data_IF_071834321370
#
_entry.id   IF_071834321370
#
_cell.length_a   1.000
_cell.length_b   1.000
_cell.length_c   1.000
_cell.angle_alpha   90.00
_cell.angle_beta   90.00
_cell.angle_gamma   90.00
#
_symmetry.space_group_name_H-M   'P 1'
#
loop_
_entity.id
_entity.type
_entity.pdbx_description
1 polymer ?
#
# COMPACT_ATOMS: atom_id res chain seq x y z
N UNK A 1 9.83 20.98 17.75
CA UNK A 1 9.56 20.04 18.62
C UNK A 1 9.15 18.46 17.63
N UNK A 2 10.48 17.90 17.07
CA UNK A 2 9.99 16.33 16.54
C UNK A 2 10.04 15.50 16.82
N UNK A 3 8.71 15.39 17.40
CA UNK A 3 7.56 14.18 18.09
C UNK A 3 8.98 12.87 17.80
N UNK A 4 8.97 12.18 18.90
CA UNK A 4 9.52 11.15 18.40
C UNK A 4 9.20 10.29 17.61
N UNK A 5 9.57 9.35 16.86
CA UNK A 5 9.38 8.28 16.23
C UNK A 5 8.99 7.22 16.66
N UNK A 6 7.24 6.62 16.91
CA UNK A 6 7.04 5.56 17.73
C UNK A 6 8.41 4.76 17.32
N UNK A 7 8.57 3.88 18.65
CA UNK A 7 9.74 3.14 18.56
C UNK A 7 9.31 2.16 17.91
N UNK A 8 10.28 1.31 16.49
CA UNK A 8 10.11 0.25 15.66
C UNK A 8 9.54 -0.93 16.67
N UNK A 9 8.62 -1.35 16.44
CA UNK A 9 7.82 -2.79 16.98
C UNK A 9 9.10 -3.51 16.37
N UNK A 10 8.87 -4.51 17.84
CA UNK A 10 10.21 -5.98 18.27
C UNK A 10 9.25 -7.33 17.24
N UNK A 11 8.62 -6.69 16.17
CA UNK A 11 8.29 -7.46 15.04
C UNK A 11 8.98 -7.64 14.01
N UNK A 12 8.92 -9.25 13.67
CA UNK A 12 10.06 -9.21 12.04
C UNK A 12 9.34 -7.81 10.96
N UNK A 13 10.28 -7.27 10.47
CA UNK A 13 10.10 -6.09 9.61
C UNK A 13 10.78 -6.95 8.30
N UNK A 14 10.46 -6.56 7.59
CA UNK A 14 10.40 -7.41 5.86
C UNK A 14 10.32 -5.78 5.12
N UNK A 15 11.84 -5.28 4.71
CA UNK A 15 11.82 -4.45 3.72
C UNK A 15 12.25 -4.48 2.31
N UNK A 16 11.62 -4.63 1.78
CA UNK A 16 11.89 -4.91 -0.06
C UNK A 16 11.91 -3.79 -0.98
N UNK A 17 13.09 -3.47 -1.72
CA UNK A 17 13.37 -2.39 -3.32
C UNK A 17 11.92 -3.08 -4.49
N UNK A 18 11.32 -2.50 -4.77
CA UNK A 18 10.78 -2.97 -5.36
C UNK A 18 11.88 -2.23 -6.35
N UNK A 19 11.36 -2.38 -8.28
CA UNK A 19 11.93 -2.51 -9.35
C UNK A 19 11.07 -2.25 -10.51
N UNK A 20 10.60 -1.10 -11.21
CA UNK A 20 10.14 -0.83 -12.37
C UNK A 20 9.62 -2.66 -12.99
N UNK A 21 8.14 -2.96 -13.04
CA UNK A 21 8.28 -3.69 -13.82
C UNK A 21 8.25 -3.75 -15.12
N UNK A 22 9.33 -5.07 -15.77
CA UNK A 22 9.73 -5.25 -17.52
C UNK A 22 9.23 -4.45 -18.48
N UNK A 23 7.89 -4.48 -18.07
CA UNK A 23 6.85 -4.11 -19.74
C UNK A 23 6.63 -1.84 -19.20
N UNK A 24 6.98 -1.19 -18.04
CA UNK A 24 7.49 -0.16 -18.18
C UNK A 24 7.86 0.50 -18.64
N UNK A 25 7.81 1.87 -19.56
CA UNK A 25 8.29 2.36 -20.79
C UNK A 25 10.12 2.97 -19.92
N UNK A 26 10.29 2.93 -18.86
CA UNK A 26 11.99 3.52 -18.15
C UNK A 26 12.60 1.49 -17.27
N UNK A 27 12.09 0.82 -17.82
CA UNK A 27 12.41 -0.78 -17.18
C UNK A 27 13.46 -0.80 -17.70
N UNK A 28 14.09 -0.48 -19.29
CA UNK A 28 15.11 -0.90 -19.96
C UNK A 28 16.79 -0.04 -19.55
N UNK A 29 16.25 1.10 -19.31
CA UNK A 29 17.00 1.87 -18.09
C UNK A 29 16.59 2.74 -16.91
N UNK A 30 17.08 1.44 -15.59
CA UNK A 30 16.94 1.83 -14.43
C UNK A 30 17.21 3.06 -13.97
N UNK A 31 16.58 3.95 -13.39
CA UNK A 31 16.73 5.38 -13.12
C UNK A 31 16.94 6.56 -14.17
N UNK A 32 16.59 6.04 -15.23
CA UNK A 32 15.94 7.13 -16.44
C UNK A 32 14.43 7.34 -16.24
N UNK A 33 13.64 6.94 -15.41
CA UNK A 33 12.55 7.29 -15.02
C UNK A 33 11.99 8.22 -14.24
N UNK A 34 10.93 8.31 -13.57
CA UNK A 34 10.64 9.41 -12.84
C UNK A 34 10.14 8.47 -11.68
N UNK A 35 10.58 7.43 -11.32
CA UNK A 35 10.74 6.65 -9.75
C UNK A 35 12.16 6.15 -10.13
N UNK A 36 12.79 6.73 -8.72
CA UNK A 36 14.20 6.24 -8.38
C UNK A 36 14.23 5.24 -7.89
N UNK A 37 13.62 4.94 -6.71
CA UNK A 37 14.21 3.87 -5.33
C UNK A 37 12.21 3.73 -5.19
N UNK A 38 11.94 2.51 -4.96
CA UNK A 38 10.63 2.43 -4.00
C UNK A 38 10.93 1.05 -3.22
N UNK A 39 10.65 1.41 -1.56
CA UNK A 39 10.89 0.66 -0.50
C UNK A 39 9.64 0.59 -0.26
N UNK A 40 9.02 -0.73 0.03
CA UNK A 40 8.15 -0.84 0.65
C UNK A 40 8.52 -1.73 2.21
N UNK A 41 7.93 -1.33 3.29
CA UNK A 41 8.37 -2.15 4.57
C UNK A 41 6.68 -2.73 5.01
N UNK A 42 6.77 -4.01 5.77
CA UNK A 42 5.48 -3.96 6.11
C UNK A 42 5.84 -4.93 7.37
N UNK A 43 4.98 -4.34 8.62
CA UNK A 43 4.86 -4.81 10.05
C UNK A 43 3.91 -5.41 10.81
N UNK A 44 3.67 -6.19 11.56
CA UNK A 44 2.61 -5.80 12.38
C UNK A 44 2.54 -4.96 13.75
N UNK A 45 1.40 -4.13 13.90
CA UNK A 45 2.35 -3.30 15.03
C UNK A 45 1.44 -4.46 16.85
N UNK A 46 1.67 -4.20 18.02
CA UNK A 46 1.34 -5.19 18.85
C UNK A 46 -0.27 -5.36 19.06
N UNK A 47 -0.83 -4.14 19.03
CA UNK A 47 -1.82 -4.14 18.67
C UNK A 47 -3.04 -5.40 17.71
N UNK A 48 -2.01 -5.43 16.26
CA UNK A 48 -2.94 -6.42 15.72
C UNK A 48 -3.02 -5.70 14.39
N UNK A 49 -3.23 -6.15 13.34
CA UNK A 49 -3.46 -5.41 11.93
C UNK A 49 -1.91 -5.76 11.13
N UNK A 50 -1.97 -4.56 10.04
CA UNK A 50 -0.67 -4.78 9.18
C UNK A 50 -0.27 -3.11 9.15
N UNK A 51 1.22 -3.04 9.02
CA UNK A 51 1.32 -1.72 8.54
C UNK A 51 2.43 -1.92 7.33
N UNK A 52 1.71 -0.88 6.26
CA UNK A 52 2.73 -0.79 5.22
C UNK A 52 3.26 0.45 4.94
N UNK A 53 4.58 0.46 4.96
CA UNK A 53 5.18 1.86 4.71
C UNK A 53 5.88 1.49 3.00
N UNK A 54 5.30 2.63 2.19
CA UNK A 54 5.92 2.91 1.21
C UNK A 54 6.68 4.56 1.02
N UNK A 55 8.20 4.01 0.52
CA UNK A 55 9.16 5.05 0.41
C UNK A 55 9.23 5.13 -1.26
N UNK A 56 9.19 5.86 -1.93
CA UNK A 56 9.88 6.42 -2.99
C UNK A 56 10.98 7.62 -2.59
N UNK A 57 11.76 7.38 -3.05
CA UNK A 57 13.92 7.62 -2.75
C UNK A 57 14.06 8.11 -4.41
N UNK A 58 15.06 9.01 -4.42
CA UNK A 58 15.81 9.48 -5.26
C UNK A 58 14.82 9.50 -6.80
N UNK A 59 13.38 10.40 -6.24
CA UNK A 59 12.01 10.69 -7.43
C UNK A 59 12.32 11.30 -7.95
N UNK A 60 12.13 11.61 -9.24
CA UNK A 60 11.01 13.05 -9.66
C UNK A 60 10.18 13.14 -9.50
N UNK A 61 9.13 13.35 -8.45
CA UNK A 61 8.16 13.38 -7.87
C UNK A 61 7.18 14.24 -8.80
N UNK A 62 7.66 15.65 -9.09
CA UNK A 62 6.83 16.43 -9.75
C UNK A 62 6.64 15.96 -11.46
N UNK A 63 6.79 14.66 -12.02
CA UNK A 63 6.85 14.27 -13.09
C UNK A 63 5.63 13.18 -13.05
N UNK A 64 5.51 12.50 -11.59
CA UNK A 64 4.43 11.73 -11.10
C UNK A 64 3.11 12.39 -11.10
N UNK A 65 2.24 11.59 -11.25
CA UNK A 65 0.76 12.04 -10.66
C UNK A 65 0.46 11.84 -9.45
N UNK A 66 0.91 12.49 -8.78
CA UNK A 66 0.63 12.64 -7.37
C UNK A 66 -0.84 13.43 -7.15
N UNK A 67 -1.70 12.64 -6.46
CA UNK A 67 -2.92 13.62 -6.14
C UNK A 67 -2.89 15.07 -4.91
N UNK A 68 -3.72 15.73 -4.83
CA UNK A 68 -4.02 16.33 -3.38
C UNK A 68 -4.49 15.78 -2.59
N UNK A 69 -3.99 15.99 -1.50
CA UNK A 69 -4.67 15.69 -0.18
C UNK A 69 -6.57 15.84 0.13
N UNK A 70 -6.94 14.78 -0.32
CA UNK A 70 -8.56 14.73 -0.25
C UNK A 70 -9.03 15.92 1.25
N UNK A 71 -9.90 15.92 0.92
CA UNK A 71 -10.89 16.62 2.18
C UNK A 71 -11.59 15.13 2.91
N UNK A 72 -11.47 15.82 4.17
CA UNK A 72 -11.78 14.66 5.31
C UNK A 72 -13.16 13.91 5.16
N UNK A 73 -14.76 14.78 4.64
CA UNK A 73 -15.62 14.33 3.94
C UNK A 73 -15.46 12.78 2.82
N UNK A 74 -14.67 12.94 2.05
CA UNK A 74 -13.71 12.20 0.93
C UNK A 74 -12.79 11.01 1.51
N UNK A 75 -12.67 10.58 2.42
CA UNK A 75 -11.81 10.04 2.99
C UNK A 75 -13.07 8.78 3.94
N UNK A 76 -13.76 8.84 3.86
CA UNK A 76 -15.01 8.32 4.75
C UNK A 76 -15.35 6.96 4.49
N UNK A 77 -15.07 6.83 2.77
CA UNK A 77 -15.17 5.14 2.22
C UNK A 77 -14.48 5.18 1.07
N UNK A 78 -14.14 3.69 0.71
CA UNK A 78 -13.51 3.25 -0.44
C UNK A 78 -13.64 3.99 -2.01
N UNK A 79 -12.92 4.10 -2.83
CA UNK A 79 -12.24 5.30 -3.40
C UNK A 79 -11.96 4.23 -5.17
N UNK A 80 -13.03 4.00 -5.95
CA UNK A 80 -12.45 3.56 -6.98
C UNK A 80 -11.42 4.06 -7.76
N UNK A 81 -10.66 3.88 -9.17
CA UNK A 81 -10.35 4.73 -10.18
C UNK A 81 -8.85 4.96 -9.56
N UNK A 82 -8.09 4.76 -8.32
CA UNK A 82 -7.20 5.19 -7.34
C UNK A 82 -5.68 4.67 -8.41
N UNK A 83 -5.95 4.24 -9.79
CA UNK A 83 -4.81 3.21 -10.28
C UNK A 83 -4.33 4.97 -11.32
N UNK A 84 -5.58 5.54 -11.76
CA UNK A 84 -5.42 6.24 -12.67
C UNK A 84 -4.49 8.10 -12.13
N UNK A 85 -4.13 7.74 -11.45
CA UNK A 85 -2.83 8.55 -10.69
C UNK A 85 -1.70 7.31 -9.88
N UNK A 86 -1.09 8.39 -8.93
CA UNK A 86 -0.04 7.50 -7.98
C UNK A 86 -0.50 6.79 -6.99
N UNK A 87 -1.18 5.52 -6.65
CA UNK A 87 -1.38 5.07 -5.92
C UNK A 87 -0.13 3.73 -5.16
N UNK A 88 -0.63 2.99 -4.21
CA UNK A 88 0.44 2.15 -3.98
C UNK A 88 -0.38 0.83 -3.16
N UNK A 89 -0.26 -0.78 -3.90
CA UNK A 89 -0.51 -1.16 -4.21
C UNK A 89 -0.27 -2.42 -3.16
N UNK A 90 -0.92 -3.53 -2.53
CA UNK A 90 -1.04 -4.39 -1.84
C UNK A 90 -1.87 -5.59 -1.68
N UNK A 91 -1.45 -6.70 -2.08
CA UNK A 91 -2.02 -7.93 -2.47
C UNK A 91 -1.42 -9.17 -1.72
N UNK A 92 -2.65 -9.53 -0.14
CA UNK A 92 -2.39 -10.60 0.40
C UNK A 92 -3.35 -11.71 -0.23
N UNK A 93 -2.86 -12.92 0.11
CA UNK A 93 -3.45 -14.31 -0.08
C UNK A 93 -2.89 -15.21 0.34
N UNK A 94 -3.51 -16.40 0.55
CA UNK A 94 -3.00 -17.36 1.10
C UNK A 94 -1.99 -18.87 0.28
N UNK A 95 -1.50 -19.12 0.35
CA UNK A 95 -0.49 -19.83 -0.28
C UNK A 95 -1.94 -20.88 -0.95
N UNK A 96 -1.35 -21.19 -2.35
CA UNK A 96 -1.89 -22.15 -3.05
C UNK A 96 -3.86 -22.10 -3.10
N UNK A 97 -4.19 -20.54 -2.53
CA UNK A 97 -5.65 -20.53 -3.42
C UNK A 97 -5.99 -19.12 -4.06
N UNK A 98 -6.80 -19.18 -4.70
CA UNK A 98 -6.61 -17.99 -5.40
C UNK A 98 -7.31 -17.02 -5.35
N UNK A 99 -8.03 -16.70 -3.74
CA UNK A 99 -8.35 -15.90 -3.29
C UNK A 99 -7.53 -14.84 -2.96
N UNK A 100 -7.81 -13.59 -2.63
CA UNK A 100 -7.07 -12.31 -2.17
C UNK A 100 -7.84 -11.53 -2.35
N UNK A 101 -7.08 -10.10 -0.99
CA UNK A 101 -7.27 -9.08 -0.94
C UNK A 101 -6.53 -7.87 -2.10
N UNK A 102 -7.06 -7.19 -2.56
CA UNK A 102 -6.21 -6.03 -2.96
C UNK A 102 -6.59 -4.61 -2.14
N UNK A 103 -5.71 -3.86 -1.79
CA UNK A 103 -5.44 -2.85 -0.99
C UNK A 103 -5.07 -2.07 -1.91
N UNK A 104 -5.50 -0.71 -2.23
CA UNK A 104 -4.99 0.69 -2.98
C UNK A 104 -4.89 1.74 -2.20
N UNK A 105 -3.38 2.21 -1.82
CA UNK A 105 -3.59 3.54 -0.81
C UNK A 105 -3.26 4.93 -1.93
N UNK A 106 -3.82 5.89 -1.98
CA UNK A 106 -3.69 7.14 -2.45
C UNK A 106 -2.69 8.13 -1.81
N UNK A 107 -1.59 9.14 -2.19
CA UNK A 107 -1.39 9.91 -1.32
C UNK A 107 -2.31 10.89 -0.95
N UNK A 108 -3.38 10.93 -1.11
CA UNK A 108 -4.31 11.62 -1.12
C UNK A 108 -5.51 11.31 0.32
N UNK A 109 -4.71 10.43 0.75
CA UNK A 109 -5.34 9.44 1.68
C UNK A 109 -6.82 8.77 1.65
N UNK A 110 -7.15 8.93 0.48
CA UNK A 110 -8.05 8.02 -0.24
C UNK A 110 -7.56 6.41 -0.34
N UNK A 111 -8.74 5.58 -0.29
CA UNK A 111 -8.07 4.03 -0.08
C UNK A 111 -9.39 3.09 -0.73
N UNK A 112 -8.93 2.03 -1.17
CA UNK A 112 -9.95 1.16 -1.91
C UNK A 112 -9.23 -0.53 -1.32
N UNK A 113 -9.81 -1.00 -0.59
CA UNK A 113 -9.96 -2.74 -0.72
C UNK A 113 -11.22 -3.58 -0.95
N UNK A 114 -10.54 -4.39 -1.93
CA UNK A 114 -11.83 -5.49 -3.02
C UNK A 114 -11.08 -6.87 -2.49
N UNK A 115 -11.83 -7.18 -2.81
CA UNK A 115 -11.86 -9.03 -2.44
C UNK A 115 -12.12 -10.04 -3.95
N UNK A 116 -10.88 -10.63 -4.22
CA UNK A 116 -11.03 -11.61 -5.40
C UNK A 116 -11.40 -12.96 -4.76
N UNK A 117 -12.34 -13.38 -5.87
CA UNK A 117 -12.45 -14.98 -5.54
C UNK A 117 -11.59 -15.80 -6.87
N UNK A 118 -10.81 -15.27 -7.46
CA UNK A 118 -9.82 -15.57 -8.53
C UNK A 118 -9.33 -14.63 -9.36
N UNK A 119 -8.08 -15.04 -10.17
CA UNK A 119 -7.27 -13.72 -10.57
C UNK A 119 -8.34 -12.81 -11.60
N UNK A 120 -8.31 -11.43 -11.14
CA UNK A 120 -9.46 -10.45 -11.51
C UNK A 120 -10.53 -10.63 -11.95
N UNK A 121 -11.39 -11.66 -10.49
CA UNK A 121 -12.55 -12.16 -10.85
C UNK A 121 -12.83 -11.42 -9.55
N UNK A 122 -13.88 -10.43 -9.46
CA UNK A 122 -14.16 -9.18 -8.13
C UNK A 122 -15.25 -9.79 -7.56
N UNK A 123 -15.33 -10.28 -6.03
CA UNK A 123 -16.36 -10.65 -5.40
C UNK A 123 -17.20 -9.08 -4.79
N UNK A 124 -18.13 -8.79 -5.44
CA UNK A 124 -19.11 -7.90 -5.65
C UNK A 124 -19.85 -7.98 -4.18
N UNK A 125 -20.00 -9.04 -3.78
CA UNK A 125 -20.75 -8.85 -2.23
C UNK A 125 -19.80 -8.28 -1.14
N UNK A 126 -18.64 -8.34 -1.50
CA UNK A 126 -17.54 -7.83 -0.03
C UNK A 126 -17.62 -6.08 -0.06
N UNK A 127 -17.82 -6.26 1.57
CA UNK A 127 -17.71 -4.65 1.91
C UNK A 127 -16.66 -4.20 2.74
N UNK A 128 -15.94 -3.26 2.62
CA UNK A 128 -14.57 -3.08 3.93
C UNK A 128 -15.23 -2.91 5.16
N UNK A 129 -15.14 -3.85 6.42
CA UNK A 129 -15.43 -3.43 7.60
C UNK A 129 -15.66 -2.30 8.06
N UNK A 130 -14.03 -1.81 7.93
CA UNK A 130 -13.46 -0.64 7.82
C UNK A 130 -12.71 0.24 8.00
N UNK A 131 -12.10 1.10 7.62
CA UNK A 131 -11.15 2.17 7.00
C UNK A 131 -9.68 1.29 6.95
N UNK A 132 -8.56 1.67 6.78
CA UNK A 132 -7.15 1.99 6.89
C UNK A 132 -7.03 3.67 7.50
N UNK A 133 -5.85 3.68 8.63
CA UNK A 133 -5.56 5.12 8.17
C UNK A 133 -4.14 5.06 7.32
N UNK A 134 -4.47 6.15 6.68
CA UNK A 134 -3.19 6.69 6.04
C UNK A 134 -2.38 7.57 6.24
N UNK A 135 -1.20 8.31 6.38
CA UNK A 135 -0.34 9.31 6.41
C UNK A 135 0.44 9.48 5.11
N UNK A 136 0.52 10.34 4.55
CA UNK A 136 1.41 10.49 3.60
C UNK A 136 1.86 12.46 4.20
N UNK A 137 3.33 11.77 3.81
CA UNK A 137 4.41 13.09 3.66
C UNK A 137 5.22 12.60 2.35
N UNK A 138 5.53 14.50 2.23
CA UNK A 138 6.57 14.71 1.01
C UNK A 138 7.67 15.45 1.10
N UNK A 139 8.92 15.42 1.16
CA UNK A 139 9.39 16.02 1.73
C UNK A 139 10.96 15.61 1.13
N UNK A 140 11.58 17.22 0.60
CA UNK A 140 12.93 17.06 0.04
C UNK A 140 13.06 16.15 -1.18
N UNK A 141 11.96 15.63 -1.93
CA UNK A 141 11.84 15.04 -3.16
C UNK A 141 11.93 13.44 -2.77
N UNK A 142 11.08 12.93 -1.77
CA UNK A 142 11.06 11.64 -0.97
C UNK A 142 9.91 11.99 -0.55
N UNK A 143 8.54 10.82 -1.11
CA UNK A 143 7.42 10.65 -0.64
C UNK A 143 7.02 9.75 0.44
N UNK A 144 6.71 9.19 1.54
CA UNK A 144 6.12 8.42 2.28
C UNK A 144 5.21 8.42 2.27
N UNK A 145 4.54 6.86 1.75
CA UNK A 145 3.06 6.69 2.45
C UNK A 145 3.08 5.61 3.86
N UNK A 146 2.62 5.94 4.84
CA UNK A 146 2.16 4.66 5.75
C UNK A 146 0.97 5.08 5.55
N UNK A 147 0.34 3.07 5.47
CA UNK A 147 -1.22 2.86 5.67
C UNK A 147 -1.10 2.17 7.03
N UNK A 148 -1.86 2.07 7.51
CA UNK A 148 -2.65 1.30 9.18
C UNK A 148 -3.53 0.61 8.28
N UNK A 149 -3.84 -0.62 8.28
CA UNK A 149 -4.52 -1.36 7.99
C UNK A 149 -5.02 -2.22 9.34
N UNK A 150 -6.46 -2.16 10.05
CA UNK A 150 -6.63 -3.29 11.13
C UNK A 150 -7.28 -4.12 10.75
N UNK A 151 -7.17 -4.79 11.87
CA UNK A 151 -7.40 -6.70 11.60
C UNK A 151 -8.71 -7.20 11.05
N UNK A 152 -9.86 -6.16 11.40
CA UNK A 152 -10.71 -6.32 10.36
C UNK A 152 -10.77 -6.13 8.84
N UNK A 153 -9.73 -5.69 8.87
CA UNK A 153 -9.45 -5.46 7.04
C UNK A 153 -8.73 -6.56 6.17
N UNK A 154 -8.17 -7.78 6.91
CA UNK A 154 -7.20 -8.40 7.07
C UNK A 154 -7.96 -10.09 6.68
N UNK A 155 -7.33 -11.02 5.92
CA UNK A 155 -8.15 -12.22 5.49
C UNK A 155 -8.10 -12.49 6.41
N UNK A 156 -9.73 -13.17 6.73
CA UNK A 156 -9.90 -13.77 7.99
C UNK A 156 -9.48 -15.39 7.94
N UNK A 157 -8.33 -15.68 8.33
CA UNK A 157 -7.93 -17.07 8.76
C UNK A 157 -7.33 -17.71 9.69
N UNK A 158 -6.87 -19.19 9.90
CA UNK A 158 -6.52 -19.84 11.42
C UNK A 158 -5.41 -19.04 12.02
N UNK A 159 -4.95 -18.76 13.05
CA UNK A 159 -3.73 -18.55 13.41
C UNK A 159 -2.63 -19.35 13.50
N UNK A 160 -1.34 -18.80 13.16
CA UNK A 160 -0.34 -19.03 12.60
C UNK A 160 -0.79 -19.71 11.31
N UNK A 161 -1.67 -19.21 10.03
CA UNK A 161 -1.16 -19.56 8.85
C UNK A 161 -0.04 -18.63 8.09
N UNK A 162 0.47 -19.31 7.10
CA UNK A 162 1.32 -18.46 6.27
C UNK A 162 0.19 -17.35 5.34
N UNK A 163 0.64 -16.02 4.92
CA UNK A 163 0.56 -15.45 3.48
C UNK A 163 1.33 -14.97 2.75
N UNK A 164 0.95 -14.74 1.58
CA UNK A 164 1.58 -14.21 0.57
C UNK A 164 0.98 -13.01 0.12
N UNK A 165 2.30 -12.20 -0.37
CA UNK A 165 2.02 -10.56 0.18
C UNK A 165 2.97 -10.37 -1.67
N UNK A 166 2.50 -9.85 -2.33
CA UNK A 166 2.54 -9.19 -3.42
C UNK A 166 2.48 -7.62 -3.22
N UNK A 167 3.00 -6.83 -3.95
CA UNK A 167 3.41 -5.49 -3.61
C UNK A 167 3.80 -4.44 -5.21
N UNK A 168 3.09 -3.36 -5.24
CA UNK A 168 3.26 -2.98 -6.64
C UNK A 168 3.10 -0.91 -6.48
#
# INVERSE_FOLDING_TARGET
MTSPRPERPRVPIITVGLRPHPTSPDAAAPGTGPVGRLLATMFSPPEGGAVFEFRLEESRLGKLAIPDAAPASELAGPTDGLWQHTCFEVFLGVPGEPQYREYNFSPSGQWAVYAFRAWRERDQDFTPAAAPEIHCTQEDGTLVLEAHVPPELLPTVPAGSDLQVSLA
#
